data_IF_136601979281
#
_entry.id   IF_136601979281
#
_cell.length_a   1.000
_cell.length_b   1.000
_cell.length_c   1.000
_cell.angle_alpha   90.00
_cell.angle_beta   90.00
_cell.angle_gamma   90.00
#
_symmetry.space_group_name_H-M   'P 1'
#
loop_
_entity.id
_entity.type
_entity.pdbx_description
1 polymer ?
#
# COMPACT_ATOMS: atom_id res chain seq x y z
N UNK A 1 7.17 5.65 3.03
CA UNK A 1 8.47 6.44 3.45
C UNK A 1 7.68 8.04 3.66
N UNK A 2 6.39 8.76 3.25
CA UNK A 2 6.41 9.86 3.80
C UNK A 2 5.57 9.90 4.55
N UNK A 3 4.46 8.73 5.02
CA UNK A 3 4.12 8.52 6.25
C UNK A 3 5.11 7.61 7.96
N UNK A 4 3.86 7.75 8.64
CA UNK A 4 4.64 6.71 9.71
C UNK A 4 4.52 5.46 9.90
N UNK A 5 4.47 5.14 9.08
CA UNK A 5 4.55 3.31 9.14
C UNK A 5 5.80 2.72 8.95
N UNK A 6 6.94 3.65 8.71
CA UNK A 6 8.29 2.81 9.41
C UNK A 6 8.84 2.46 10.62
N UNK A 7 9.01 1.22 11.18
CA UNK A 7 9.01 0.53 12.29
C UNK A 7 10.56 1.21 12.97
N UNK A 8 11.52 0.38 11.49
CA UNK A 8 12.86 1.00 11.55
C UNK A 8 13.56 2.02 11.28
N UNK A 9 14.77 2.81 11.54
CA UNK A 9 14.84 3.59 11.05
C UNK A 9 15.54 3.42 9.20
N UNK A 10 15.07 3.87 8.42
CA UNK A 10 15.56 3.94 7.42
C UNK A 10 16.80 2.95 6.28
N UNK A 11 18.08 3.42 6.77
CA UNK A 11 19.04 2.42 6.81
C UNK A 11 18.88 0.97 7.25
N UNK A 12 18.42 0.70 8.53
CA UNK A 12 17.92 -0.71 8.42
C UNK A 12 16.75 -1.41 7.79
N UNK A 13 15.64 -0.42 7.57
CA UNK A 13 14.80 -0.84 6.71
C UNK A 13 15.18 -1.30 5.07
N UNK A 14 16.03 -0.48 4.61
CA UNK A 14 16.44 -0.75 3.34
C UNK A 14 17.44 -2.17 3.43
N UNK A 15 18.29 -1.74 4.19
CA UNK A 15 18.77 -2.80 4.05
C UNK A 15 18.63 -4.52 4.63
N UNK A 16 17.29 -4.64 5.52
CA UNK A 16 16.87 -5.87 5.51
C UNK A 16 15.98 -5.88 4.65
N UNK A 17 15.54 -4.95 3.78
CA UNK A 17 14.73 -5.26 2.39
C UNK A 17 16.04 -6.26 1.02
N UNK A 18 16.78 -5.17 1.31
CA UNK A 18 18.35 -6.10 0.21
C UNK A 18 18.80 -7.17 1.02
N UNK A 19 18.36 -7.49 2.32
CA UNK A 19 18.77 -8.76 2.79
C UNK A 19 17.70 -9.97 2.46
N UNK A 20 16.95 -9.62 2.45
CA UNK A 20 15.36 -10.96 1.67
C UNK A 20 15.62 -10.63 0.20
N UNK A 21 16.25 -9.56 -0.40
CA UNK A 21 16.14 -9.90 -1.97
C UNK A 21 17.26 -10.67 -2.42
N UNK A 22 18.27 -10.74 -1.54
CA UNK A 22 19.73 -11.40 -2.12
C UNK A 22 19.16 -12.99 -1.28
N UNK A 23 18.79 -13.52 -0.11
CA UNK A 23 18.20 -14.77 0.46
C UNK A 23 17.11 -15.51 -0.76
N UNK A 24 16.19 -14.39 -1.57
CA UNK A 24 15.41 -14.64 -2.13
C UNK A 24 15.68 -15.39 -3.93
N UNK A 25 16.66 -14.71 -3.91
CA UNK A 25 17.92 -14.66 -5.54
C UNK A 25 18.76 -15.83 -5.15
N UNK A 26 19.44 -16.08 -4.37
CA UNK A 26 19.75 -17.29 -4.12
C UNK A 26 19.49 -18.40 -3.59
N UNK A 27 18.53 -18.67 -3.33
CA UNK A 27 17.39 -20.03 -2.48
C UNK A 27 16.48 -20.23 -3.93
N UNK A 28 16.38 -19.27 -4.79
CA UNK A 28 15.65 -19.21 -5.98
C UNK A 28 14.03 -19.42 -5.97
N UNK A 29 13.51 -18.99 -4.59
CA UNK A 29 12.30 -18.64 -4.31
C UNK A 29 11.51 -18.36 -5.09
N UNK A 30 10.40 -18.98 -4.98
CA UNK A 30 9.36 -19.06 -6.33
C UNK A 30 8.06 -18.47 -5.26
N UNK A 31 7.36 -17.90 -6.24
CA UNK A 31 5.79 -17.90 -5.97
C UNK A 31 5.38 -17.16 -4.54
N UNK A 32 6.08 -16.28 -4.44
CA UNK A 32 6.52 -15.63 -3.27
C UNK A 32 6.32 -13.95 -3.91
N UNK A 33 5.81 -13.08 -3.34
CA UNK A 33 5.93 -11.38 -3.23
C UNK A 33 6.76 -11.10 -1.68
N UNK A 34 8.16 -10.41 -1.87
CA UNK A 34 8.86 -10.42 -0.54
C UNK A 34 8.90 -8.69 -0.37
N UNK A 35 8.41 -7.86 -1.57
CA UNK A 35 8.01 -6.45 -1.33
C UNK A 35 6.71 -5.89 -2.52
N UNK A 36 6.02 -5.39 -1.19
CA UNK A 36 4.66 -4.78 -1.88
C UNK A 36 5.13 -3.51 -2.32
N UNK A 37 5.02 -3.01 -3.34
CA UNK A 37 5.64 -1.47 -3.49
C UNK A 37 3.62 -0.82 -3.28
N UNK A 38 4.02 -0.07 -2.77
CA UNK A 38 2.26 0.24 -2.13
C UNK A 38 2.17 1.78 -2.46
N UNK A 39 1.29 2.12 -3.50
CA UNK A 39 0.52 3.54 -3.35
C UNK A 39 -0.86 3.60 -2.64
N UNK A 40 -1.22 3.02 -1.94
CA UNK A 40 -2.41 3.29 -1.16
C UNK A 40 -2.14 3.71 0.04
N UNK A 41 -1.31 3.58 0.79
CA UNK A 41 -0.94 3.80 1.74
C UNK A 41 -0.44 6.04 1.65
N UNK A 42 -0.62 6.26 0.50
CA UNK A 42 0.01 7.43 -0.10
C UNK A 42 -1.39 8.23 -0.17
N UNK A 43 -2.26 7.68 -1.31
CA UNK A 43 -3.42 7.96 -1.24
C UNK A 43 -4.26 8.02 0.11
N UNK A 44 -4.65 7.18 0.93
CA UNK A 44 -4.95 7.30 2.68
C UNK A 44 -4.72 8.48 2.92
N UNK A 45 -2.97 8.93 3.00
CA UNK A 45 -2.83 10.19 3.63
C UNK A 45 -3.16 11.32 3.18
N UNK A 46 -3.71 10.81 1.69
CA UNK A 46 -4.23 12.91 1.43
C UNK A 46 -3.68 12.33 -0.29
N UNK A 47 -2.65 11.92 -0.87
CA UNK A 47 -2.46 11.94 -2.20
C UNK A 47 -3.24 12.73 -3.00
N UNK A 48 -3.38 13.11 -4.31
CA UNK A 48 -3.79 12.83 -5.70
C UNK A 48 -3.39 11.46 -6.32
N UNK A 49 -4.20 11.15 -7.14
CA UNK A 49 -3.83 9.70 -8.41
C UNK A 49 -2.56 9.93 -8.57
N UNK A 50 -2.10 11.17 -8.91
CA UNK A 50 -1.22 11.76 -9.92
C UNK A 50 0.35 11.09 -9.16
N UNK A 51 0.32 12.03 -7.90
CA UNK A 51 0.78 11.61 -6.60
C UNK A 51 1.20 10.52 -6.04
N UNK A 52 0.26 9.58 -6.04
CA UNK A 52 0.13 8.67 -5.61
C UNK A 52 0.98 7.84 -6.60
N UNK A 53 0.81 7.75 -8.20
CA UNK A 53 1.34 6.97 -8.49
C UNK A 53 2.84 7.49 -8.69
N UNK A 54 3.04 8.77 -9.07
CA UNK A 54 4.55 9.09 -9.23
C UNK A 54 5.46 8.57 -8.09
N UNK A 55 5.18 8.77 -6.66
CA UNK A 55 5.47 8.19 -5.42
C UNK A 55 5.63 7.12 -5.59
N UNK A 56 4.74 5.89 -5.81
CA UNK A 56 4.64 4.35 -5.97
C UNK A 56 5.87 3.88 -7.23
N UNK A 57 5.70 4.34 -8.20
CA UNK A 57 6.38 4.18 -9.34
C UNK A 57 8.22 4.23 -8.45
N UNK A 58 8.52 5.60 -7.72
CA UNK A 58 9.58 6.28 -7.67
C UNK A 58 10.41 5.14 -6.34
N UNK A 59 9.63 4.86 -5.74
CA UNK A 59 9.77 3.88 -4.67
C UNK A 59 10.04 2.77 -4.97
N UNK A 60 9.57 2.15 -5.97
CA UNK A 60 9.98 0.42 -6.70
C UNK A 60 10.85 0.84 -7.79
N UNK A 61 11.51 1.80 -8.10
CA UNK A 61 12.92 2.34 -9.13
C UNK A 61 13.68 1.89 -7.75
N UNK A 62 13.24 2.74 -6.77
CA UNK A 62 14.80 2.57 -5.91
C UNK A 62 15.01 1.91 -5.41
N UNK A 63 14.15 0.60 -4.89
CA UNK A 63 14.31 -0.72 -4.72
C UNK A 63 14.93 -1.64 -6.08
N UNK A 64 14.67 -1.26 -7.08
CA UNK A 64 15.62 -1.40 -8.23
C UNK A 64 17.39 -1.15 -8.63
N UNK A 65 17.10 0.18 -8.34
CA UNK A 65 18.66 0.39 -7.74
C UNK A 65 19.09 -0.23 -6.61
N UNK A 66 18.62 -0.48 -5.65
CA UNK A 66 19.26 -0.54 -4.25
C UNK A 66 19.73 -2.18 -4.15
N UNK A 67 18.89 -2.91 -4.87
CA UNK A 67 19.36 -4.93 -4.92
C UNK A 67 20.04 -4.67 -6.51
N UNK A 68 20.40 -3.84 -7.76
CA UNK A 68 20.78 -3.64 -8.37
C UNK A 68 22.69 -3.40 -8.11
N UNK A 69 22.85 -1.77 -6.74
CA UNK A 69 23.88 -1.81 -6.27
C UNK A 69 24.49 -3.04 -5.29
N UNK A 70 23.85 -4.06 -4.74
CA UNK A 70 24.41 -5.21 -4.06
C UNK A 70 24.28 -6.11 -5.11
N UNK A 71 24.52 -6.42 -6.77
CA UNK A 71 24.81 -7.08 -7.57
C UNK A 71 24.01 -7.88 -7.39
N UNK A 72 22.33 -7.84 -7.94
CA UNK A 72 21.94 -9.21 -7.99
C UNK A 72 21.16 -8.60 -9.59
N UNK A 73 21.01 -9.98 -9.63
CA UNK A 73 20.19 -10.06 -11.39
C UNK A 73 18.76 -8.81 -11.17
N UNK A 74 18.51 -8.59 -11.72
CA UNK A 74 17.18 -7.86 -12.18
C UNK A 74 16.01 -8.42 -12.70
N UNK A 75 16.40 -9.48 -13.46
CA UNK A 75 15.75 -10.52 -14.06
C UNK A 75 15.11 -11.74 -13.00
N UNK A 76 15.70 -11.91 -12.13
CA UNK A 76 15.44 -12.77 -10.68
C UNK A 76 14.42 -12.15 -10.06
N UNK A 77 14.85 -10.72 -8.94
CA UNK A 77 14.35 -10.23 -8.15
C UNK A 77 13.26 -9.45 -8.81
N UNK A 78 12.84 -9.04 -10.06
CA UNK A 78 11.73 -7.81 -10.40
C UNK A 78 10.20 -9.44 -10.33
N UNK A 79 10.44 -10.33 -11.05
CA UNK A 79 9.40 -11.21 -10.89
C UNK A 79 8.43 -11.39 -9.42
N UNK A 80 9.36 -11.14 -8.18
CA UNK A 80 8.74 -10.88 -6.90
C UNK A 80 7.77 -9.68 -6.34
N UNK A 81 7.98 -8.87 -7.07
CA UNK A 81 8.21 -7.49 -7.22
C UNK A 81 6.40 -7.50 -7.03
N UNK A 82 5.47 -6.97 -6.28
CA UNK A 82 4.50 -7.07 -5.66
C UNK A 82 3.91 -5.05 -5.68
N UNK A 83 2.56 -4.83 -6.99
CA UNK A 83 2.13 -3.51 -6.76
C UNK A 83 1.17 -3.44 -6.26
N UNK A 84 0.16 -2.62 -5.21
CA UNK A 84 -0.57 -1.49 -4.96
C UNK A 84 -1.08 -0.25 -4.90
N UNK A 85 -2.07 -0.12 -5.83
CA UNK A 85 -2.91 1.01 -5.30
C UNK A 85 -3.99 1.57 -5.27
N UNK A 86 -4.66 2.87 -5.16
CA UNK A 86 -5.87 2.59 -4.41
C UNK A 86 -6.29 3.43 -5.18
N UNK A 87 -8.05 3.15 -5.41
CA UNK A 87 -8.77 3.87 -6.56
C UNK A 87 -10.15 5.13 -5.92
N UNK A 88 -10.12 6.54 -5.32
CA UNK A 88 -10.93 7.15 -4.99
C UNK A 88 -12.10 7.23 -6.13
N UNK A 89 -12.40 8.62 -6.38
CA UNK A 89 -13.65 9.24 -7.14
C UNK A 89 -13.48 10.08 -8.28
N UNK A 90 -11.98 10.08 -8.67
CA UNK A 90 -11.29 11.23 -9.43
C UNK A 90 -11.33 10.04 -10.65
N UNK A 91 -11.59 11.01 -11.91
CA UNK A 91 -11.59 9.94 -13.04
C UNK A 91 -10.09 9.75 -14.06
N UNK A 92 -8.90 10.30 -12.94
CA UNK A 92 -7.66 9.68 -13.04
C UNK A 92 -7.19 8.10 -12.92
N UNK A 93 -8.21 8.09 -11.81
CA UNK A 93 -8.24 6.64 -11.02
C UNK A 93 -8.23 5.22 -12.04
N UNK A 94 -9.03 5.78 -13.20
CA UNK A 94 -9.37 5.15 -14.63
C UNK A 94 -7.98 4.81 -15.10
N UNK A 95 -7.53 4.95 -15.14
CA UNK A 95 -5.60 5.27 -16.23
C UNK A 95 -4.43 5.03 -15.40
N UNK A 96 -4.40 5.36 -13.90
CA UNK A 96 -3.16 4.99 -13.17
C UNK A 96 -2.28 3.84 -13.54
N UNK A 97 -3.02 2.37 -13.50
CA UNK A 97 -2.37 1.65 -13.82
C UNK A 97 -1.74 1.06 -15.26
N UNK A 98 -2.57 1.89 -16.62
CA UNK A 98 -2.08 2.16 -17.72
C UNK A 98 -0.55 2.99 -17.56
N UNK A 99 -0.87 3.92 -16.82
CA UNK A 99 0.40 5.01 -16.92
C UNK A 99 1.69 4.02 -16.29
N UNK A 100 1.18 3.63 -15.15
CA UNK A 100 2.60 2.79 -14.18
C UNK A 100 2.80 1.79 -15.10
N UNK A 101 2.05 0.99 -15.56
CA UNK A 101 2.89 -0.16 -16.69
C UNK A 101 3.56 0.79 -17.92
N UNK A 102 3.39 1.43 -18.65
CA UNK A 102 4.09 1.85 -19.60
C UNK A 102 5.30 2.54 -18.98
N UNK A 103 5.47 3.66 -18.25
CA UNK A 103 6.48 4.27 -17.39
C UNK A 103 7.63 2.57 -16.94
N UNK A 104 6.85 1.78 -16.11
CA UNK A 104 7.68 0.69 -15.70
C UNK A 104 8.27 0.20 -16.69
N UNK A 105 7.79 -0.18 -17.53
CA UNK A 105 7.75 -1.21 -18.93
C UNK A 105 8.86 -0.58 -19.47
N UNK A 106 9.03 0.93 -20.17
CA UNK A 106 10.01 1.83 -20.69
C UNK A 106 11.17 1.91 -19.70
N UNK A 107 10.94 1.89 -18.62
CA UNK A 107 12.04 2.07 -17.81
C UNK A 107 12.94 0.66 -17.64
N UNK A 108 11.88 -0.47 -17.26
CA UNK A 108 12.66 -1.69 -17.03
C UNK A 108 13.64 -2.14 -18.49
N UNK A 109 12.89 -1.59 -19.72
CA UNK A 109 13.67 -2.15 -20.76
C UNK A 109 14.89 -1.52 -21.35
N UNK A 110 14.68 -0.11 -21.25
CA UNK A 110 15.81 0.94 -21.75
C UNK A 110 16.91 1.60 -20.59
N UNK A 111 15.96 1.51 -19.37
CA UNK A 111 17.33 2.06 -18.55
C UNK A 111 17.90 0.51 -17.70
N UNK A 112 17.45 -0.47 -17.45
CA UNK A 112 18.11 -1.72 -17.06
C UNK A 112 18.17 -3.13 -17.91
N UNK A 113 17.80 -2.91 -19.40
CA UNK A 113 17.73 -3.71 -20.22
C UNK A 113 17.13 -5.30 -19.56
N UNK A 114 16.20 -5.28 -18.67
CA UNK A 114 15.63 -6.58 -18.02
C UNK A 114 14.47 -6.91 -19.47
N UNK A 115 14.45 -8.41 -19.43
CA UNK A 115 13.94 -8.88 -20.33
C UNK A 115 12.16 -8.93 -19.82
N UNK A 116 11.37 -9.30 -20.81
CA UNK A 116 9.95 -8.86 -20.96
C UNK A 116 8.99 -9.67 -19.74
N UNK A 117 9.07 -10.24 -18.43
CA UNK A 117 8.71 -10.55 -17.44
C UNK A 117 8.96 -9.97 -16.42
N UNK A 118 9.93 -9.05 -16.52
CA UNK A 118 10.36 -7.76 -15.14
C UNK A 118 9.88 -6.23 -16.12
N UNK A 119 9.61 -6.62 -17.06
CA UNK A 119 8.84 -5.68 -17.75
C UNK A 119 7.48 -5.38 -17.16
N UNK A 120 6.83 -5.96 -16.77
CA UNK A 120 5.38 -6.60 -16.70
C UNK A 120 5.30 -5.87 -15.40
N UNK A 121 4.49 -4.76 -14.79
CA UNK A 121 3.74 -4.30 -13.75
C UNK A 121 2.43 -5.08 -13.39
N UNK A 122 2.28 -5.87 -12.11
CA UNK A 122 1.52 -6.15 -12.10
C UNK A 122 0.82 -6.05 -10.96
N UNK A 123 -0.28 -5.63 -10.72
CA UNK A 123 -0.78 -4.55 -9.59
C UNK A 123 -2.49 -4.92 -8.68
N UNK A 124 -2.46 -4.81 -8.02
CA UNK A 124 -3.65 -5.03 -6.69
C UNK A 124 -3.89 -3.42 -6.85
N UNK A 125 -5.73 -3.49 -6.67
CA UNK A 125 -6.07 -2.28 -6.41
C UNK A 125 -6.87 -2.69 -5.27
N UNK A 126 -7.10 -1.71 -4.30
CA UNK A 126 -8.32 -1.71 -3.00
C UNK A 126 -9.14 -0.34 -3.23
N UNK A 127 -10.37 -0.42 -2.75
CA UNK A 127 -11.17 1.02 -3.55
C UNK A 127 -10.30 1.93 -2.09
N UNK A 128 -10.59 3.44 -2.61
CA UNK A 128 -9.91 4.18 -1.04
C UNK A 128 -10.94 3.94 0.01
N UNK A 129 -10.78 3.79 0.96
CA UNK A 129 -11.53 3.95 2.58
C UNK A 129 -11.63 5.57 2.60
N UNK A 130 -10.81 6.04 2.07
CA UNK A 130 -10.88 8.27 2.27
C UNK A 130 -12.14 8.75 1.80
N UNK A 131 -12.76 7.84 0.65
CA UNK A 131 -13.44 8.11 -0.18
C UNK A 131 -15.03 7.85 0.36
N UNK A 132 -15.07 6.61 1.71
CA UNK A 132 -16.08 6.53 2.53
C UNK A 132 -16.51 7.12 3.92
N UNK A 133 -17.66 7.39 4.08
CA UNK A 133 -18.10 7.88 4.88
C UNK A 133 -18.92 7.87 6.19
N UNK A 134 -18.54 7.97 7.41
CA UNK A 134 -19.66 7.43 8.78
C UNK A 134 -21.23 8.53 8.63
N UNK A 135 -20.98 8.95 7.72
CA UNK A 135 -22.76 9.89 7.66
C UNK A 135 -23.10 9.14 6.79
N UNK A 136 -24.63 8.82 6.63
CA UNK A 136 -25.05 7.78 5.61
C UNK A 136 -24.61 7.30 5.11
N UNK A 137 -24.11 6.14 5.61
CA UNK A 137 -22.82 5.00 5.40
C UNK A 137 -23.43 3.97 4.46
N UNK A 138 -24.40 4.32 3.65
CA UNK A 138 -25.44 3.27 3.00
C UNK A 138 -24.87 3.34 1.50
N UNK A 139 -24.65 4.78 1.38
CA UNK A 139 -24.17 5.79 0.43
C UNK A 139 -23.10 4.76 -0.51
N UNK A 140 -21.88 4.43 0.53
CA UNK A 140 -20.21 3.86 0.42
C UNK A 140 -20.36 2.76 -0.53
N UNK A 141 -21.34 1.85 -0.59
CA UNK A 141 -21.49 0.92 -1.52
C UNK A 141 -21.84 1.25 -2.94
N UNK A 142 -21.94 2.39 -3.11
CA UNK A 142 -22.56 2.89 -4.45
C UNK A 142 -20.44 3.81 -5.03
N UNK A 143 -19.92 4.01 -3.84
CA UNK A 143 -18.83 4.96 -4.18
C UNK A 143 -17.47 3.57 -4.20
N UNK A 144 -17.74 2.79 -3.85
CA UNK A 144 -16.98 1.16 -3.71
C UNK A 144 -17.44 0.71 -5.20
N UNK A 145 -18.56 0.66 -5.56
CA UNK A 145 -18.92 0.22 -6.71
C UNK A 145 -18.52 0.87 -8.07
N UNK A 146 -18.42 2.37 -8.16
CA UNK A 146 -18.03 2.94 -9.11
C UNK A 146 -16.05 2.82 -8.92
N UNK A 147 -15.71 2.96 -7.78
CA UNK A 147 -14.23 2.68 -7.75
C UNK A 147 -13.50 1.04 -8.44
N UNK A 148 -14.48 0.35 -7.81
CA UNK A 148 -14.49 -1.10 -8.67
C UNK A 148 -14.26 -1.37 -9.89
N UNK A 149 -15.20 -0.31 -10.55
CA UNK A 149 -15.12 -0.20 -12.02
C UNK A 149 -14.48 0.76 -12.62
N UNK A 150 -13.38 1.35 -12.18
CA UNK A 150 -12.69 2.00 -12.75
C UNK A 150 -11.58 0.89 -12.55
N UNK A 151 -10.76 0.29 -11.47
CA UNK A 151 -10.26 -0.77 -11.07
C UNK A 151 -10.23 -1.99 -12.64
N UNK A 152 -11.48 -2.02 -13.17
CA UNK A 152 -11.75 -3.11 -13.99
C UNK A 152 -11.51 -2.13 -15.20
N UNK A 153 -11.47 -1.12 -15.26
CA UNK A 153 -11.46 -0.77 -16.72
C UNK A 153 -10.03 -0.48 -17.05
N UNK A 154 -9.42 -0.18 -15.72
CA UNK A 154 -7.59 0.02 -15.76
C UNK A 154 -7.27 -1.27 -15.80
N UNK A 155 -7.76 -2.73 -15.78
CA UNK A 155 -7.03 -3.77 -16.37
C UNK A 155 -6.17 -4.21 -14.87
N UNK A 156 -6.88 -3.74 -13.88
CA UNK A 156 -6.14 -4.11 -12.50
C UNK A 156 -5.94 -5.81 -12.43
N UNK A 157 -5.16 -6.38 -12.14
CA UNK A 157 -4.91 -7.61 -11.73
C UNK A 157 -5.72 -8.68 -10.71
N UNK A 158 -6.28 -7.43 -9.68
CA UNK A 158 -6.96 -8.03 -8.38
C UNK A 158 -7.09 -6.94 -7.94
N UNK A 159 -8.62 -7.17 -6.85
CA UNK A 159 -9.78 -5.67 -6.59
C UNK A 159 -10.35 -6.79 -5.46
N UNK A 160 -9.38 -5.35 -4.33
CA UNK A 160 -10.66 -5.22 -3.21
C UNK A 160 -11.55 -4.19 -3.29
N UNK A 161 -12.61 -4.57 -2.79
CA UNK A 161 -13.52 -3.97 -2.46
C UNK A 161 -13.71 -3.66 -0.19
N UNK A 162 -13.70 -2.71 -0.49
CA UNK A 162 -13.81 -1.86 0.81
C UNK A 162 -15.82 -1.96 1.49
N UNK A 163 -16.19 -2.81 2.65
CA UNK A 163 -17.51 -2.79 2.84
C UNK A 163 -17.82 -1.34 3.36
N UNK A 164 -18.96 -1.27 3.44
CA UNK A 164 -19.61 0.46 3.46
C UNK A 164 -19.46 0.81 5.28
N UNK A 165 -19.20 0.15 5.91
CA UNK A 165 -18.94 0.34 7.61
C UNK A 165 -17.16 0.59 7.69
N UNK A 166 -16.37 0.57 6.77
CA UNK A 166 -14.94 0.76 6.57
C UNK A 166 -14.50 2.28 7.17
N UNK A 167 -15.52 3.03 6.83
CA UNK A 167 -15.18 4.23 7.59
C UNK A 167 -15.14 4.55 9.06
N UNK A 168 -15.98 3.54 10.02
CA UNK A 168 -15.98 3.52 11.52
C UNK A 168 -15.78 2.40 12.11
N UNK A 169 -15.75 1.04 11.46
CA UNK A 169 -15.19 -0.25 11.95
C UNK A 169 -14.72 -1.15 11.55
N UNK A 170 -15.13 -2.42 12.04
CA UNK A 170 -14.55 -3.84 11.50
C UNK A 170 -15.79 -4.58 10.31
N UNK A 171 -16.07 -4.93 9.64
CA UNK A 171 -17.08 -5.37 8.85
C UNK A 171 -17.66 -6.41 9.19
N UNK A 172 -18.77 -6.13 8.82
CA UNK A 172 -19.62 -7.47 9.65
C UNK A 172 -20.09 -8.54 8.27
N UNK A 173 -20.39 -9.85 8.78
CA UNK A 173 -20.66 -10.68 7.79
C UNK A 173 -21.50 -10.42 6.80
N UNK A 174 -22.85 -8.97 6.61
CA UNK A 174 -23.19 -9.25 5.51
C UNK A 174 -22.84 -7.67 5.04
N UNK A 175 -22.18 -6.91 5.58
CA UNK A 175 -21.75 -5.62 4.70
C UNK A 175 -20.18 -6.09 4.16
N UNK A 176 -20.01 -7.11 4.38
CA UNK A 176 -17.85 -8.32 3.74
C UNK A 176 -19.18 -9.02 2.43
N UNK A 177 -20.40 -9.36 2.57
CA UNK A 177 -20.90 -9.92 1.55
C UNK A 177 -21.48 -9.16 -0.03
N UNK A 178 -22.00 -8.17 1.14
CA UNK A 178 -22.08 -7.00 -0.14
C UNK A 178 -20.70 -6.58 -1.22
N UNK A 179 -19.89 -6.20 -0.41
CA UNK A 179 -18.47 -5.98 -0.73
C UNK A 179 -18.14 -7.09 -1.76
N UNK A 180 -18.35 -8.17 -1.52
CA UNK A 180 -17.90 -9.02 -2.10
C UNK A 180 -19.18 -9.26 -3.22
N UNK A 181 -20.49 -8.98 -3.26
CA UNK A 181 -21.47 -9.22 -4.09
C UNK A 181 -21.16 -7.93 -5.46
N UNK A 182 -20.90 -6.52 -4.71
CA UNK A 182 -19.69 -6.04 -6.30
C UNK A 182 -19.11 -6.40 -6.91
N UNK A 183 -18.16 -6.91 -6.67
CA UNK A 183 -17.37 -7.71 -7.42
C UNK A 183 -18.00 -8.40 -8.23
N UNK A 184 -18.68 -9.64 -7.71
CA UNK A 184 -19.31 -10.70 -8.47
C UNK A 184 -20.44 -9.79 -9.83
N UNK A 185 -20.93 -9.02 -9.37
CA UNK A 185 -22.09 -8.35 -9.75
C UNK A 185 -21.34 -7.66 -11.26
N UNK A 186 -19.94 -7.03 -10.67
CA UNK A 186 -19.32 -6.11 -12.01
C UNK A 186 -18.76 -7.08 -12.88
N UNK A 187 -18.47 -8.67 -12.29
CA UNK A 187 -17.21 -9.61 -13.19
C UNK A 187 -18.04 -10.42 -13.80
N UNK A 188 -19.46 -10.77 -13.51
CA UNK A 188 -20.62 -11.54 -14.31
C UNK A 188 -21.58 -11.02 -14.87
N UNK A 189 -22.13 -9.96 -14.31
CA UNK A 189 -23.41 -9.54 -15.16
C UNK A 189 -23.07 -8.23 -15.88
N UNK A 190 -22.10 -7.18 -15.44
CA UNK A 190 -21.95 -5.88 -16.36
C UNK A 190 -20.79 -6.14 -17.27
N UNK A 191 -20.42 -7.81 -17.64
CA UNK A 191 -19.75 -8.65 -18.32
C UNK A 191 -17.82 -7.53 -18.99
N UNK A 192 -17.71 -6.72 -18.07
CA UNK A 192 -16.57 -6.14 -18.49
C UNK A 192 -15.55 -6.97 -18.66
N UNK A 193 -15.07 -7.90 -17.43
CA UNK A 193 -14.47 -8.30 -18.16
C UNK A 193 -14.12 -9.93 -19.13
N UNK A 194 -15.37 -9.99 -19.93
CA UNK A 194 -14.71 -10.38 -21.19
C UNK A 194 -13.97 -9.72 -22.29
N UNK A 195 -13.53 -8.34 -21.73
CA UNK A 195 -12.71 -7.35 -22.49
C UNK A 195 -11.24 -7.16 -21.77
N UNK A 196 -9.97 -7.51 -22.38
CA UNK A 196 -9.11 -6.80 -22.14
C UNK A 196 -8.32 -5.68 -21.62
N UNK A 197 -8.61 -5.04 -22.44
CA UNK A 197 -8.51 -3.62 -22.39
C UNK A 197 -9.84 -2.67 -22.59
N UNK A 198 -11.12 -2.45 -21.90
CA UNK A 198 -12.36 -1.95 -22.35
C UNK A 198 -12.39 -0.62 -22.83
N UNK A 199 -11.01 0.01 -22.18
CA UNK A 199 -10.81 1.40 -22.40
C UNK A 199 -10.15 1.85 -23.67
N UNK A 200 -9.41 1.28 -24.53
CA UNK A 200 -8.54 1.31 -25.51
C UNK A 200 -9.18 1.51 -26.45
N UNK A 201 -8.88 3.12 -27.24
CA UNK A 201 -8.72 3.71 -28.11
C UNK A 201 -9.96 4.74 -27.61
N UNK A 202 -10.42 5.16 -26.65
CA UNK A 202 -11.01 5.68 -26.31
C UNK A 202 -10.70 6.84 -25.79
N UNK A 203 -11.22 8.65 -26.47
CA UNK A 203 -10.74 9.52 -26.24
C UNK A 203 -10.28 10.32 -25.10
N UNK A 204 -11.20 9.80 -24.20
CA UNK A 204 -10.84 10.42 -22.85
C UNK A 204 -9.51 9.76 -22.07
N UNK A 205 -10.02 8.20 -22.43
CA UNK A 205 -8.20 7.35 -21.75
C UNK A 205 -6.88 7.70 -22.38
N UNK A 206 -6.81 7.73 -23.51
CA UNK A 206 -5.89 8.16 -23.97
C UNK A 206 -5.31 9.47 -23.63
N UNK A 207 -6.38 10.42 -23.41
CA UNK A 207 -6.36 11.79 -23.46
C UNK A 207 -5.31 11.84 -21.81
N UNK A 208 -6.38 11.32 -21.23
CA UNK A 208 -5.95 11.06 -19.36
C UNK A 208 -4.86 10.51 -18.95
N UNK A 209 -4.54 9.39 -19.77
CA UNK A 209 -3.34 8.46 -20.30
C UNK A 209 -1.82 9.74 -20.32
N UNK A 210 -2.50 10.33 -21.38
CA UNK A 210 -1.03 11.40 -21.45
C UNK A 210 -0.46 12.44 -20.96
N UNK A 211 -2.06 12.95 -20.08
CA UNK A 211 -1.82 14.04 -19.21
C UNK A 211 -0.90 13.64 -17.59
N UNK A 212 -1.98 12.12 -17.47
CA UNK A 212 -1.00 11.89 -15.94
C UNK A 212 0.30 11.26 -15.85
N UNK A 213 0.52 10.95 -17.42
CA UNK A 213 1.87 10.58 -17.47
C UNK A 213 3.12 11.69 -17.61
N UNK A 214 2.68 12.46 -18.36
CA UNK A 214 3.28 13.80 -17.78
C UNK A 214 3.54 13.91 -17.02
N UNK A 215 2.58 14.32 -15.77
CA UNK A 215 2.33 14.99 -14.82
C UNK A 215 2.94 14.25 -13.83
N UNK A 216 3.30 12.81 -14.28
CA UNK A 216 4.12 11.79 -13.21
C UNK A 216 5.70 11.85 -13.18
N UNK A 217 5.92 12.27 -14.72
CA UNK A 217 7.19 12.32 -14.85
C UNK A 217 7.90 13.44 -14.54
N UNK A 218 6.98 15.22 -14.21
CA UNK A 218 7.33 15.96 -13.36
C UNK A 218 7.74 16.05 -12.42
N UNK A 219 7.19 14.96 -11.64
CA UNK A 219 7.13 14.98 -10.16
C UNK A 219 8.73 14.07 -9.84
N UNK A 220 8.60 13.53 -11.09
CA UNK A 220 10.25 12.40 -11.20
C UNK A 220 11.57 13.15 -11.30
N UNK A 221 10.87 14.55 -12.04
CA UNK A 221 12.01 15.54 -12.35
C UNK A 221 12.46 16.51 -10.79
N UNK A 222 11.22 17.14 -10.16
CA UNK A 222 11.25 17.23 -9.27
C UNK A 222 11.92 16.43 -7.52
N UNK A 223 11.91 15.29 -7.77
CA UNK A 223 12.23 14.42 -6.75
C UNK A 223 14.04 14.10 -6.80
N UNK A 224 14.12 13.88 -8.62
CA UNK A 224 15.72 13.83 -9.42
C UNK A 224 16.58 14.94 -8.65
N UNK A 225 15.98 16.37 -8.92
CA UNK A 225 16.64 17.31 -8.60
C UNK A 225 16.85 17.74 -7.07
N UNK A 226 16.04 16.70 -6.14
CA UNK A 226 16.44 16.72 -4.36
C UNK A 226 17.40 15.59 -3.74
N UNK A 227 17.82 14.87 -5.25
CA UNK A 227 18.79 13.46 -4.24
C UNK A 227 17.74 11.92 -4.70
N UNK A 228 17.22 12.60 -5.48
CA UNK A 228 15.76 11.10 -5.76
C UNK A 228 14.76 11.11 -4.59
N UNK A 229 14.71 9.94 -4.34
CA UNK A 229 13.40 9.64 -3.41
C UNK A 229 14.22 9.67 -1.82
N UNK A 230 15.40 9.41 -1.68
CA UNK A 230 16.13 9.46 -0.11
C UNK A 230 16.34 11.18 0.08
N UNK A 231 16.63 11.83 -0.99
CA UNK A 231 16.74 13.44 -0.65
C UNK A 231 15.78 14.05 -0.74
N UNK A 232 14.95 13.49 -1.20
CA UNK A 232 13.66 14.12 -1.41
C UNK A 232 12.67 14.27 0.54
N UNK A 233 12.85 13.07 0.76
CA UNK A 233 12.63 12.70 2.29
C UNK A 233 13.52 13.40 3.24
N UNK A 234 14.96 13.82 3.05
CA UNK A 234 15.38 14.47 4.14
C UNK A 234 14.67 15.82 4.13
N UNK A 235 14.36 16.50 2.81
CA UNK A 235 13.56 17.58 3.11
C UNK A 235 12.04 17.38 2.93
N UNK A 236 11.67 16.87 3.74
CA UNK A 236 10.34 16.38 3.59
C UNK A 236 9.53 16.53 2.37
N UNK A 237 9.58 16.35 1.53
CA UNK A 237 8.65 16.65 0.09
C UNK A 237 7.84 15.84 -0.57
N UNK A 238 8.16 14.35 0.16
CA UNK A 238 6.97 13.63 -0.15
C UNK A 238 5.65 14.25 0.67
N UNK A 239 6.12 14.62 2.22
CA UNK A 239 5.50 14.46 3.27
C UNK A 239 4.45 15.58 3.05
N UNK A 240 5.32 16.73 2.79
CA UNK A 240 4.16 18.06 2.39
C UNK A 240 3.42 17.95 1.18
N UNK A 241 3.92 17.22 0.38
CA UNK A 241 2.71 17.41 -1.07
C UNK A 241 2.05 16.91 -0.40
N UNK A 242 1.33 15.61 -0.14
CA UNK A 242 0.66 14.84 0.67
C UNK A 242 -0.14 15.44 1.50
N UNK A 243 0.03 16.19 2.75
CA UNK A 243 -0.43 16.93 3.28
C UNK A 243 -1.41 18.39 2.71
N UNK A 244 0.04 18.59 1.51
CA UNK A 244 -1.12 19.96 0.72
C UNK A 244 -1.88 19.61 0.04
N UNK A 245 -1.64 18.80 -0.49
CA UNK A 245 -2.90 17.88 -1.48
C UNK A 245 -4.51 17.36 -0.78
N UNK A 246 -3.69 16.61 0.60
CA UNK A 246 -4.98 16.06 1.43
C UNK A 246 -6.00 17.51 2.27
N UNK A 247 -4.94 18.55 2.33
CA UNK A 247 -5.83 19.88 2.97
C UNK A 247 -6.21 20.54 1.96
N UNK A 248 -6.03 20.46 0.24
CA UNK A 248 -6.81 20.89 -0.49
C UNK A 248 -8.34 20.29 -0.60
N UNK A 249 -8.22 18.79 -0.54
CA UNK A 249 -9.39 17.67 -0.04
C UNK A 249 -10.50 18.28 0.78
N UNK A 250 -9.85 18.35 2.33
CA UNK A 250 -10.38 18.45 3.14
C UNK A 250 -11.48 20.24 3.00
N UNK A 251 -10.37 21.45 2.23
CA UNK A 251 -10.89 22.43 2.67
C UNK A 251 -11.91 22.25 1.59
N UNK A 252 -12.02 21.43 -0.05
CA UNK A 252 -13.30 21.84 -0.84
C UNK A 252 -14.36 20.91 -0.42
N UNK A 253 -14.25 19.75 0.34
CA UNK A 253 -15.12 18.83 1.38
C UNK A 253 -15.85 19.89 1.91
N UNK A 254 -15.34 20.55 2.88
CA UNK A 254 -15.60 21.74 4.32
C UNK A 254 -16.46 22.77 3.78
N UNK A 255 -16.34 23.42 2.31
CA UNK A 255 -16.85 24.68 1.85
C UNK A 255 -18.24 24.29 0.77
N UNK A 256 -18.18 22.92 0.42
CA UNK A 256 -19.15 21.97 -0.50
C UNK A 256 -18.93 22.19 -1.59
N UNK A 257 -17.28 22.81 -2.30
CA UNK A 257 -17.16 23.01 -3.82
C UNK A 257 -16.84 21.60 -4.44
N UNK A 258 -16.78 20.61 -3.35
CA UNK A 258 -17.05 19.19 -3.86
C UNK A 258 -17.92 18.71 -2.71
N UNK A 259 -18.82 18.10 -3.34
CA UNK A 259 -20.12 17.93 -3.19
C UNK A 259 -20.26 16.60 -3.00
N UNK A 260 -20.71 16.00 -1.53
CA UNK A 260 -20.24 14.42 -1.14
C UNK A 260 -22.03 14.35 -0.77
N UNK A 261 -22.48 13.18 -1.36
CA UNK A 261 -24.03 12.70 -1.04
C UNK A 261 -23.74 12.12 0.15
N UNK A 262 -24.66 12.59 1.16
CA UNK A 262 -24.85 12.34 2.87
C UNK A 262 -23.96 13.12 3.44
N UNK A 263 -23.41 13.78 2.84
CA UNK A 263 -22.38 14.66 4.04
C UNK A 263 -22.16 15.84 4.24
N UNK A 264 -22.45 16.79 2.77
CA UNK A 264 -22.82 18.47 2.51
C UNK A 264 -23.22 18.40 1.26
N UNK A 265 -24.02 17.50 0.91
CA UNK A 265 -25.23 17.43 -0.63
C UNK A 265 -25.98 16.60 -0.17
N UNK A 266 -27.55 17.03 -0.15
CA UNK A 266 -28.28 15.37 -0.43
C UNK A 266 -28.58 14.87 0.90
N UNK A 267 -28.28 15.70 2.32
CA UNK A 267 -28.03 15.33 3.47
C UNK A 267 -29.47 15.01 4.02
N UNK A 268 -29.73 13.91 5.14
CA UNK A 268 -31.12 13.21 5.57
C UNK A 268 -31.35 14.96 6.38
N UNK A 269 -32.45 15.43 6.49
CA UNK A 269 -32.66 16.35 8.02
C UNK A 269 -33.05 15.63 9.06
N UNK A 270 -33.18 14.56 9.10
CA UNK A 270 -33.47 13.73 10.12
C UNK A 270 -31.78 13.13 10.69
N UNK A 271 -30.72 13.13 9.75
CA UNK A 271 -29.50 12.24 10.37
C UNK A 271 -29.14 13.38 11.18
N UNK A 272 -29.25 14.82 10.97
CA UNK A 272 -27.93 16.05 11.67
C UNK A 272 -29.14 16.12 13.27
N UNK A 273 -29.73 15.47 13.64
CA UNK A 273 -30.41 15.15 14.75
C UNK A 273 -29.86 13.87 15.94
N UNK A 274 -29.47 13.55 15.31
CA UNK A 274 -28.92 12.40 15.45
C UNK A 274 -27.30 12.09 15.99
N UNK A 275 -27.07 11.73 17.21
CA UNK A 275 -25.89 11.92 17.72
C UNK A 275 -24.92 10.46 17.57
N UNK A 276 -23.53 10.50 17.46
CA UNK A 276 -22.77 9.26 17.47
C UNK A 276 -23.33 8.37 18.25
N UNK A 277 -24.08 8.35 19.77
CA UNK A 277 -24.06 7.66 20.49
C UNK A 277 -25.56 7.08 20.37
N UNK A 278 -26.40 7.44 19.38
CA UNK A 278 -27.65 6.85 18.78
C UNK A 278 -27.67 6.17 17.79
N UNK A 279 -26.41 5.96 17.23
CA UNK A 279 -26.57 4.59 16.15
C UNK A 279 -25.94 3.61 17.21
N UNK A 280 -26.40 2.25 16.72
CA UNK A 280 -26.62 1.05 17.34
C UNK A 280 -25.72 0.49 16.15
N UNK A 281 -24.62 0.95 16.20
CA UNK A 281 -23.43 0.26 15.25
C UNK A 281 -23.12 -1.03 15.79
N UNK A 282 -23.39 -2.24 15.68
CA UNK A 282 -21.91 -3.30 15.93
C UNK A 282 -21.01 -3.36 15.53
N UNK A 283 -19.72 -3.05 16.73
CA UNK A 283 -18.23 -2.42 16.09
C UNK A 283 -17.95 -4.35 17.00
N UNK A 284 -17.75 -5.22 15.86
CA UNK A 284 -17.02 -6.34 15.71
C UNK A 284 -15.74 -6.13 16.98
N UNK A 285 -15.96 -6.76 17.99
CA UNK A 285 -14.69 -6.57 18.73
C UNK A 285 -14.63 -7.92 19.37
N UNK A 286 -12.73 -8.50 19.26
CA UNK A 286 -12.12 -9.73 20.12
C UNK A 286 -13.00 -10.21 20.92
N UNK A 287 -13.29 -11.18 21.87
CA UNK A 287 -13.23 -11.48 22.74
C UNK A 287 -12.30 -11.27 23.64
N UNK A 288 -13.22 -10.94 25.29
CA UNK A 288 -11.75 -10.84 26.39
C UNK A 288 -10.85 -12.44 26.77
N UNK A 289 -11.73 -13.55 26.47
CA UNK A 289 -11.32 -15.01 26.90
C UNK A 289 -10.36 -14.67 25.46
N UNK A 290 -10.56 -15.08 24.82
CA UNK A 290 -9.83 -14.62 23.52
C UNK A 290 -8.32 -13.77 23.54
N UNK A 291 -8.71 -12.78 24.11
CA UNK A 291 -7.43 -11.90 24.43
C UNK A 291 -6.30 -12.84 25.24
N UNK A 292 -7.22 -13.23 26.21
CA UNK A 292 -6.07 -13.97 27.77
C UNK A 292 -5.97 -15.10 26.87
N UNK A 293 -6.30 -16.00 26.07
CA UNK A 293 -5.51 -17.21 25.56
C UNK A 293 -4.84 -16.80 25.00
N UNK A 294 -4.86 -15.90 24.05
CA UNK A 294 -3.80 -15.53 23.07
C UNK A 294 -2.16 -14.89 23.79
N UNK A 295 -2.32 -14.25 25.37
CA UNK A 295 -1.87 -13.61 25.84
C UNK A 295 -0.77 -14.87 26.70
N UNK A 296 -1.39 -16.09 26.80
CA UNK A 296 -1.35 -16.89 28.06
C UNK A 296 -0.57 -18.10 26.85
N UNK A 297 -0.37 -18.16 25.84
CA UNK A 297 0.08 -18.95 24.47
C UNK A 297 1.21 -18.09 24.30
N UNK A 298 1.32 -16.73 24.52
CA UNK A 298 2.31 -16.38 24.17
C UNK A 298 3.70 -16.53 25.37
N UNK A 299 3.02 -16.45 26.15
CA UNK A 299 4.17 -16.12 27.52
C UNK A 299 4.19 -17.63 27.68
N UNK A 300 3.47 -18.75 27.67
CA UNK A 300 3.89 -20.36 27.72
C UNK A 300 4.90 -20.39 26.90
N UNK A 301 4.94 -20.01 24.94
CA UNK A 301 5.90 -20.11 24.34
C UNK A 301 7.75 -18.88 24.30
N UNK A 302 7.51 -18.14 25.26
CA UNK A 302 8.34 -17.47 26.14
C UNK A 302 9.25 -18.39 26.97
N UNK A 303 8.46 -18.71 27.42
CA UNK A 303 9.03 -19.81 29.04
C UNK A 303 9.50 -21.29 28.18
N UNK A 304 8.98 -21.71 27.37
CA UNK A 304 9.76 -22.80 26.62
C UNK A 304 10.50 -22.82 25.28
N UNK A 305 10.81 -21.90 25.21
CA UNK A 305 11.55 -21.15 24.45
C UNK A 305 13.30 -20.12 24.59
N UNK A 306 12.99 -19.83 26.25
CA UNK A 306 13.76 -19.01 26.76
C UNK A 306 15.53 -18.80 26.43
N UNK A 307 15.87 -20.00 26.54
CA UNK A 307 17.10 -19.69 26.53
C UNK A 307 17.40 -20.37 24.85
N UNK A 308 16.64 -20.86 23.77
CA UNK A 308 17.08 -20.61 22.57
C UNK A 308 17.09 -19.31 21.74
N UNK A 309 15.98 -18.39 22.45
CA UNK A 309 15.40 -17.35 22.08
C UNK A 309 16.78 -16.84 22.51
N UNK A 310 17.64 -16.51 23.85
CA UNK A 310 18.02 -15.63 24.19
C UNK A 310 19.20 -16.09 23.23
N UNK A 311 20.09 -17.11 23.05
CA UNK A 311 21.14 -17.77 22.30
C UNK A 311 20.74 -16.92 20.50
N UNK A 312 19.59 -16.90 19.70
CA UNK A 312 19.12 -16.48 19.04
C UNK A 312 18.74 -15.04 18.69
N UNK A 313 18.46 -14.43 19.33
CA UNK A 313 18.71 -12.91 20.06
C UNK A 313 19.77 -12.50 20.04
N UNK A 314 20.95 -13.17 20.42
CA UNK A 314 22.72 -12.61 20.43
C UNK A 314 23.23 -12.86 18.79
N UNK A 315 22.85 -13.85 18.31
CA UNK A 315 22.83 -14.07 16.98
C UNK A 315 22.87 -13.41 16.28
N UNK A 316 21.55 -12.75 16.51
CA UNK A 316 20.70 -11.19 15.60
C UNK A 316 21.53 -10.32 15.61
N UNK A 317 22.15 -9.84 16.78
CA UNK A 317 22.58 -8.53 17.22
C UNK A 317 24.31 -8.55 16.35
N UNK A 318 24.74 -9.83 16.66
CA UNK A 318 26.10 -10.32 16.00
C UNK A 318 26.35 -10.11 14.62
N UNK A 319 25.28 -10.61 13.50
CA UNK A 319 24.87 -10.25 12.82
C UNK A 319 24.87 -9.06 11.89
N UNK A 320 24.17 -8.49 13.04
CA UNK A 320 23.56 -7.20 12.46
C UNK A 320 25.00 -5.97 12.80
N UNK A 321 26.21 -6.22 13.82
CA UNK A 321 27.29 -5.57 13.87
C UNK A 321 28.58 -6.36 13.26
N UNK A 322 27.92 -7.13 12.54
CA UNK A 322 29.28 -8.12 11.02
C UNK A 322 28.55 -7.34 9.84
N UNK A 323 27.43 -6.74 9.98
CA UNK A 323 26.61 -6.20 8.18
C UNK A 323 26.27 -7.85 7.71
N UNK A 324 26.18 -8.59 8.49
CA UNK A 324 25.55 -10.46 7.69
C UNK A 324 24.21 -10.25 7.44
N UNK A 325 23.42 -11.02 6.62
CA UNK A 325 22.27 -11.01 6.10
C UNK A 325 21.52 -11.42 7.70
N UNK A 326 20.65 -10.57 7.39
CA UNK A 326 19.93 -10.29 8.97
C UNK A 326 18.61 -11.41 8.42
N UNK A 327 18.09 -11.54 7.46
CA UNK A 327 16.80 -12.28 6.97
C UNK A 327 17.25 -13.98 6.81
N UNK A 328 18.43 -13.93 6.67
CA UNK A 328 19.02 -15.68 6.70
C UNK A 328 19.06 -16.16 8.57
N UNK A 329 19.22 -15.15 9.23
CA UNK A 329 19.77 -15.21 10.65
C UNK A 329 18.03 -15.14 11.12
N UNK A 330 17.34 -14.88 11.09
CA UNK A 330 15.83 -14.46 10.90
C UNK A 330 14.81 -15.95 10.87
N UNK A 331 15.42 -16.35 9.77
CA UNK A 331 15.17 -17.50 8.96
C UNK A 331 14.96 -18.65 10.08
N UNK A 332 16.42 -19.13 11.18
CA UNK A 332 16.99 -19.68 11.89
C UNK A 332 16.21 -19.54 13.22
N UNK A 333 16.09 -18.21 13.42
CA UNK A 333 15.40 -17.77 15.39
C UNK A 333 13.86 -18.01 15.09
N UNK A 334 13.00 -17.77 13.83
CA UNK A 334 11.27 -17.23 14.27
C UNK A 334 10.90 -18.64 14.79
N UNK A 335 11.39 -19.28 14.89
CA UNK A 335 11.17 -21.11 15.52
C UNK A 335 10.44 -21.04 17.09
N UNK A 336 11.68 -19.98 17.69
CA UNK A 336 12.20 -19.31 19.01
C UNK A 336 11.77 -18.82 19.45
N UNK A 337 11.54 -17.08 18.80
CA UNK A 337 11.51 -15.79 18.92
C UNK A 337 10.36 -15.41 18.86
N UNK A 338 9.64 -14.88 19.81
CA UNK A 338 8.42 -13.45 19.41
C UNK A 338 8.82 -12.70 18.60
N UNK A 339 8.02 -12.36 17.70
CA UNK A 339 8.00 -10.90 17.01
C UNK A 339 8.66 -9.33 17.95
N UNK A 340 8.32 -9.50 18.82
CA UNK A 340 8.29 -8.38 19.93
C UNK A 340 9.53 -9.06 20.23
N UNK A 341 10.42 -9.72 20.35
CA UNK A 341 11.68 -10.24 20.84
C UNK A 341 12.98 -9.82 19.72
N UNK A 342 12.46 -10.72 18.59
CA UNK A 342 12.93 -10.17 16.88
C UNK A 342 13.18 -8.46 17.24
N UNK A 343 12.08 -7.69 16.95
CA UNK A 343 11.88 -6.27 17.19
C UNK A 343 12.90 -5.88 17.83
N UNK A 344 12.82 -5.78 19.29
CA UNK A 344 13.68 -5.37 19.79
C UNK A 344 15.03 -5.63 19.66
N UNK A 345 15.57 -6.55 19.20
CA UNK A 345 16.63 -6.74 18.81
C UNK A 345 17.15 -5.87 17.60
N UNK A 346 16.37 -5.80 17.13
CA UNK A 346 16.46 -4.95 15.65
C UNK A 346 16.49 -3.03 16.29
N UNK A 347 15.93 -2.97 17.08
CA UNK A 347 15.87 -1.08 17.38
C UNK A 347 17.47 -1.48 18.23
N UNK A 348 17.35 -2.26 19.32
CA UNK A 348 18.93 -2.28 19.78
C UNK A 348 20.09 -1.88 19.08
N UNK A 349 20.16 -2.72 17.65
CA UNK A 349 21.17 -2.60 16.22
C UNK A 349 21.06 -1.70 15.52
N UNK A 350 19.87 -1.25 14.76
CA UNK A 350 19.54 -0.20 13.82
C UNK A 350 19.05 0.86 14.18
N UNK A 351 18.23 0.82 15.32
CA UNK A 351 17.43 2.06 15.92
C UNK A 351 15.92 2.29 15.50
N UNK A 352 14.83 2.49 15.38
CA UNK A 352 13.84 3.09 15.57
C UNK A 352 13.43 4.44 14.79
N UNK A 353 12.39 4.49 13.80
CA UNK A 353 12.39 4.69 12.95
C UNK A 353 11.81 6.59 14.05
N UNK A 354 12.43 7.73 13.56
CA UNK A 354 12.39 8.86 14.07
C UNK A 354 11.71 9.99 13.20
N UNK A 355 10.82 10.77 13.13
CA UNK A 355 9.98 11.59 12.48
C UNK A 355 11.17 12.89 12.45
N UNK A 356 11.72 13.37 11.14
CA UNK A 356 12.53 14.05 11.07
C UNK A 356 11.10 15.59 11.41
N UNK A 357 11.21 16.72 12.33
CA UNK A 357 10.05 17.46 12.82
C UNK A 357 10.73 18.88 11.85
#
# INVERSE_FOLDING_TARGET
MGQNTLVFNLDTALKMMGDVAEFYVDNDVRNHYFVSISGYHIDEAGANPITQSALTLSNGLTYVELFKARGLDADKFLRNFSWFFSNGMDPEYAVIGRVSRRIWAIAMRDLYGVGERGQKLKYHIQSSGRSLHSQEFTWNDYRTTLQALYALADNANSLHTNSRDEAFGTPTEDTVRDAVAIQLILAKEYGWLRNENPLQGSFIAEFLTNEVEERVLRIFEEMHSRGGVLGALEVNYQRNRIQDEGMIYEHRKHTGETPIVGVNTFTDPESESVSADDFDIEVTRSDVTEKKMVIARNEKFKTENAKKAEEGIQKLKEAARRGENLFEVMMEIVEHCTVGQVTQALFESGGKFRRNM
#
